data_IF_398016957860
#
_entry.id   IF_398016957860
#
_cell.length_a   1.000
_cell.length_b   1.000
_cell.length_c   1.000
_cell.angle_alpha   90.00
_cell.angle_beta   90.00
_cell.angle_gamma   90.00
#
_symmetry.space_group_name_H-M   'P 1'
#
loop_
_entity.id
_entity.type
_entity.pdbx_description
1 polymer ?
#
# COMPACT_ATOMS: atom_id res chain seq x y z
N UNK A 1 2.59 21.66 -40.44
CA UNK A 1 3.22 20.99 -38.82
C UNK A 1 1.52 20.89 -38.13
N UNK A 2 1.06 19.50 -38.20
CA UNK A 2 0.30 19.17 -36.97
C UNK A 2 0.75 18.58 -35.72
N UNK A 3 -0.13 19.46 -34.99
CA UNK A 3 -0.14 19.29 -33.60
C UNK A 3 -0.73 17.87 -32.90
N UNK A 4 0.11 17.07 -32.81
CA UNK A 4 -0.63 16.14 -32.06
C UNK A 4 -0.92 16.25 -31.37
N UNK A 5 -2.34 16.92 -30.60
CA UNK A 5 -2.65 16.64 -29.54
C UNK A 5 -2.52 15.15 -28.87
N UNK A 6 -1.71 14.90 -28.00
CA UNK A 6 -1.69 13.61 -26.98
C UNK A 6 -3.21 13.77 -26.48
N UNK A 7 -3.88 12.44 -26.63
CA UNK A 7 -5.08 12.36 -26.27
C UNK A 7 -4.89 11.67 -24.81
N UNK A 8 -5.06 12.42 -23.72
CA UNK A 8 -4.65 12.30 -22.32
C UNK A 8 -5.92 11.32 -21.85
N UNK A 9 -5.37 9.90 -21.83
CA UNK A 9 -6.92 9.29 -21.22
C UNK A 9 -7.62 9.88 -20.09
N UNK A 10 -8.74 9.52 -20.35
CA UNK A 10 -9.53 10.58 -19.13
C UNK A 10 -9.43 9.46 -17.95
N UNK A 11 -9.37 9.67 -16.59
CA UNK A 11 -9.24 9.02 -15.52
C UNK A 11 -10.70 7.77 -15.53
N UNK A 12 -10.31 6.93 -14.94
CA UNK A 12 -11.57 6.10 -14.77
C UNK A 12 -12.93 6.40 -14.03
N UNK A 13 -13.93 6.37 -14.36
CA UNK A 13 -14.94 7.10 -13.43
C UNK A 13 -15.11 5.76 -12.08
N UNK A 14 -15.91 6.90 -10.88
CA UNK A 14 -15.48 6.53 -9.89
C UNK A 14 -16.81 5.40 -9.51
N UNK A 15 -16.56 4.42 -10.26
CA UNK A 15 -18.37 3.25 -10.01
C UNK A 15 -18.09 2.51 -9.03
N UNK A 16 -16.73 1.71 -8.10
CA UNK A 16 -16.43 0.34 -7.47
C UNK A 16 -16.81 0.61 -6.03
N UNK A 17 -17.18 1.59 -4.98
CA UNK A 17 -17.31 1.41 -4.22
C UNK A 17 -17.88 2.70 -3.69
N UNK A 18 -19.35 2.68 -3.33
CA UNK A 18 -20.21 4.10 -3.14
C UNK A 18 -20.51 4.57 -1.75
N UNK A 19 -19.58 3.07 -0.64
CA UNK A 19 -19.54 3.43 0.95
C UNK A 19 -19.27 4.73 1.04
N UNK A 20 -20.24 5.25 2.33
CA UNK A 20 -19.78 6.48 2.82
C UNK A 20 -18.21 7.16 3.34
N UNK A 21 -17.63 6.16 3.87
CA UNK A 21 -16.43 6.10 4.09
C UNK A 21 -15.41 6.50 3.19
N UNK A 22 -15.63 5.54 2.06
CA UNK A 22 -14.85 5.08 0.73
C UNK A 22 -14.94 6.54 0.20
N UNK A 23 -16.02 7.35 0.11
CA UNK A 23 -15.88 8.96 -0.64
C UNK A 23 -15.71 9.86 0.30
N UNK A 24 -15.45 9.85 1.52
CA UNK A 24 -15.01 10.87 2.23
C UNK A 24 -13.26 11.08 2.34
N UNK A 25 -13.05 9.79 2.24
CA UNK A 25 -11.51 9.49 1.98
C UNK A 25 -10.75 9.94 0.75
N UNK A 26 -11.39 8.91 -0.38
CA UNK A 26 -11.17 9.53 -1.57
C UNK A 26 -10.95 10.93 -1.88
N UNK A 27 -11.97 11.67 -1.54
CA UNK A 27 -11.70 13.18 -1.76
C UNK A 27 -11.08 13.67 -0.78
N UNK A 28 -10.95 13.37 0.63
CA UNK A 28 -9.59 14.04 0.95
C UNK A 28 -8.32 13.35 0.71
N UNK A 29 -8.33 12.05 -0.46
CA UNK A 29 -6.62 12.51 -0.49
C UNK A 29 -6.88 13.29 -1.83
N UNK A 30 -7.75 13.82 -2.71
CA UNK A 30 -7.85 14.26 -4.27
C UNK A 30 -7.29 15.64 -3.71
N UNK A 31 -7.50 16.20 -2.47
CA UNK A 31 -6.81 17.51 -1.67
C UNK A 31 -5.23 17.55 -1.01
N UNK A 32 -4.84 16.54 -0.77
CA UNK A 32 -3.71 15.54 -0.33
C UNK A 32 -2.32 16.01 -1.42
N UNK A 33 -1.80 16.86 -1.82
CA UNK A 33 -0.68 16.73 -2.81
C UNK A 33 0.24 15.34 -2.88
N UNK A 34 0.60 15.15 -3.88
CA UNK A 34 1.56 13.75 -3.70
C UNK A 34 3.01 14.52 -4.79
N UNK A 35 4.04 14.07 -3.98
CA UNK A 35 5.13 14.76 -4.47
C UNK A 35 6.15 12.87 -5.18
N UNK A 36 7.13 13.88 -6.17
CA UNK A 36 8.36 13.14 -6.36
C UNK A 36 9.00 12.20 -5.47
N UNK A 37 9.23 12.79 -4.67
CA UNK A 37 10.18 11.85 -3.13
C UNK A 37 8.89 11.45 -2.35
N UNK A 38 7.86 11.12 -2.49
CA UNK A 38 6.69 10.45 -2.05
C UNK A 38 6.72 8.87 -2.33
N UNK A 39 6.32 8.50 -0.62
CA UNK A 39 6.01 6.77 -1.02
C UNK A 39 4.94 6.76 -0.37
N UNK A 40 4.21 6.24 -1.43
CA UNK A 40 2.27 5.68 -1.07
C UNK A 40 2.39 4.63 -0.82
N UNK A 41 1.64 4.14 1.03
CA UNK A 41 1.42 2.99 1.15
C UNK A 41 -0.67 3.14 0.80
N UNK A 42 -0.22 2.16 -0.40
CA UNK A 42 -2.07 2.13 -1.00
C UNK A 42 -2.55 0.49 -0.31
N UNK A 43 -3.71 0.79 -0.44
CA UNK A 43 -4.58 -0.28 -0.09
C UNK A 43 -6.09 0.14 0.39
N UNK A 44 -6.58 -1.17 1.02
CA UNK A 44 -7.64 -1.62 2.29
C UNK A 44 -7.40 -0.72 3.50
N UNK A 45 -8.39 -1.59 4.30
CA UNK A 45 -8.00 -1.13 6.19
C UNK A 45 -6.93 -1.44 6.51
N UNK A 46 -6.09 -2.73 6.06
CA UNK A 46 -4.98 -2.81 6.84
C UNK A 46 -4.32 -1.71 6.90
N UNK A 47 -4.11 -1.14 5.19
CA UNK A 47 -3.21 -0.13 4.94
C UNK A 47 -3.76 1.26 5.86
N UNK A 48 -5.07 1.40 6.01
CA UNK A 48 -5.52 2.83 6.25
C UNK A 48 -5.56 3.00 7.87
N UNK A 49 -5.14 1.44 8.94
CA UNK A 49 -5.31 1.49 10.44
C UNK A 49 -3.93 1.79 10.65
N UNK A 50 -2.97 2.30 9.85
CA UNK A 50 -1.34 2.40 10.28
C UNK A 50 -0.74 4.05 10.36
N UNK A 51 -0.21 4.59 10.98
CA UNK A 51 0.40 5.67 11.27
C UNK A 51 1.72 5.49 10.74
N UNK A 52 2.18 5.52 8.64
CA UNK A 52 3.01 4.87 8.24
C UNK A 52 4.71 5.90 8.33
N UNK A 53 3.61 7.34 8.50
CA UNK A 53 5.03 7.96 8.50
C UNK A 53 5.88 7.78 9.98
N UNK A 54 5.20 7.85 10.68
CA UNK A 54 5.31 7.43 12.40
C UNK A 54 6.24 5.93 12.32
N UNK A 55 5.33 5.06 11.80
CA UNK A 55 6.48 4.14 11.94
C UNK A 55 7.91 3.92 11.54
N UNK A 56 7.81 4.72 10.06
CA UNK A 56 9.01 4.71 9.29
C UNK A 56 9.68 5.73 9.35
N UNK A 57 9.31 6.89 10.32
CA UNK A 57 9.99 8.17 11.23
C UNK A 57 10.34 8.75 9.58
N UNK A 58 9.58 8.92 8.89
CA UNK A 58 9.75 9.30 7.20
C UNK A 58 8.60 10.29 7.21
N UNK A 59 8.78 11.37 6.84
CA UNK A 59 7.23 11.97 6.69
C UNK A 59 7.05 12.51 5.21
N UNK A 60 8.18 11.74 4.49
CA UNK A 60 7.80 11.06 2.71
C UNK A 60 6.27 10.02 2.77
N UNK A 61 6.45 9.34 3.53
CA UNK A 61 5.68 8.19 3.60
C UNK A 61 4.22 8.42 3.77
N UNK A 62 3.05 8.41 3.26
CA UNK A 62 1.95 8.76 2.75
C UNK A 62 1.17 7.13 2.91
N UNK A 63 -0.09 7.47 4.13
CA UNK A 63 -0.99 6.55 3.86
C UNK A 63 -2.15 6.75 2.95
N UNK A 64 -2.83 6.04 1.89
CA UNK A 64 -3.36 5.93 1.05
C UNK A 64 -4.20 4.80 1.26
N UNK A 65 -4.78 4.42 2.34
CA UNK A 65 -5.46 2.99 2.68
C UNK A 65 -6.74 3.66 2.79
N UNK A 66 -7.70 2.91 2.36
CA UNK A 66 -9.76 3.53 2.45
C UNK A 66 -9.96 1.62 3.56
N UNK A 67 -10.91 2.00 4.43
CA UNK A 67 -11.48 0.68 4.70
C UNK A 67 -12.25 -0.03 3.95
N UNK A 68 -12.45 -0.86 3.87
CA UNK A 68 -13.59 -1.77 2.93
C UNK A 68 -13.05 -1.67 1.35
N UNK A 69 -12.01 -1.22 0.94
CA UNK A 69 -11.36 -0.95 -0.60
C UNK A 69 -11.10 -2.07 -1.08
N UNK A 70 -11.56 -1.98 -2.70
CA UNK A 70 -11.24 -3.85 -2.75
C UNK A 70 -9.92 -2.94 -4.17
N UNK A 71 -9.48 -4.29 -5.39
CA UNK A 71 -8.56 -3.71 -6.07
C UNK A 71 -9.30 -2.38 -7.45
N UNK A 72 -10.53 -2.84 -7.71
CA UNK A 72 -11.33 -2.04 -8.67
C UNK A 72 -11.58 -0.35 -8.24
N UNK A 73 -11.30 -0.29 -6.66
CA UNK A 73 -11.53 1.21 -6.06
C UNK A 73 -10.39 2.06 -5.50
N UNK A 74 -9.49 1.02 -5.86
CA UNK A 74 -7.74 1.16 -6.23
C UNK A 74 -7.76 2.05 -7.24
N UNK A 75 -8.06 1.69 -8.01
CA UNK A 75 -7.78 1.99 -9.34
C UNK A 75 -8.60 3.33 -10.01
N UNK A 76 -9.85 2.97 -9.25
CA UNK A 76 -10.80 4.44 -9.39
C UNK A 76 -10.04 5.67 -8.68
N UNK A 77 -9.11 5.69 -8.02
CA UNK A 77 -8.63 6.84 -7.35
C UNK A 77 -7.60 6.92 -7.40
N UNK A 78 -6.33 6.52 -8.17
CA UNK A 78 -4.84 6.67 -8.60
C UNK A 78 -5.11 7.94 -9.29
N UNK A 79 -5.74 8.41 -9.69
CA UNK A 79 -5.07 10.15 -10.34
C UNK A 79 -4.63 11.25 -9.78
N UNK A 80 -4.92 11.20 -8.59
CA UNK A 80 -4.58 12.11 -7.85
C UNK A 80 -2.77 12.04 -6.99
N UNK A 81 -2.70 10.74 -7.10
CA UNK A 81 -1.25 9.73 -6.58
C UNK A 81 -0.19 9.77 -7.94
N UNK A 82 -0.94 9.48 -9.14
CA UNK A 82 -0.22 9.45 -10.62
C UNK A 82 0.41 10.62 -10.59
N UNK A 83 -0.68 12.01 -10.52
CA UNK A 83 -0.40 13.08 -11.08
C UNK A 83 1.12 13.67 -10.35
N UNK A 84 1.16 13.58 -9.03
CA UNK A 84 2.44 13.66 -8.20
C UNK A 84 3.72 12.77 -8.36
N UNK A 85 3.33 11.61 -9.43
CA UNK A 85 4.53 11.18 -9.89
C UNK A 85 5.91 10.34 -8.74
N UNK A 86 5.10 9.63 -7.42
CA UNK A 86 5.67 9.59 -6.47
C UNK A 86 7.05 8.56 -6.62
N UNK A 87 7.58 8.25 -5.79
CA UNK A 87 9.02 7.74 -6.34
C UNK A 87 8.76 6.24 -6.00
N UNK A 88 7.78 5.82 -4.91
CA UNK A 88 7.31 4.24 -4.94
C UNK A 88 6.18 4.14 -4.76
N UNK A 89 5.12 3.46 -4.93
CA UNK A 89 4.50 2.80 -4.34
C UNK A 89 4.42 1.20 -3.80
N UNK A 90 3.74 0.97 -2.74
CA UNK A 90 3.71 0.25 -2.23
C UNK A 90 2.11 -0.62 -2.18
N UNK A 91 1.22 -1.42 -2.36
CA UNK A 91 0.40 -2.15 -2.74
C UNK A 91 -0.19 -3.24 -1.50
N UNK A 92 -0.99 -3.39 -0.87
CA UNK A 92 -2.24 -4.52 -0.29
C UNK A 92 -3.41 -4.24 -0.44
N UNK A 93 -3.49 -5.34 -1.05
CA UNK A 93 -5.61 -5.34 -1.25
C UNK A 93 -5.65 -6.63 -1.61
N UNK A 94 -7.05 -7.16 -1.48
CA UNK A 94 -7.79 -8.02 -2.48
C UNK A 94 -8.56 -8.83 -1.25
N UNK A 95 -8.36 -9.06 -0.04
CA UNK A 95 -8.90 -9.51 0.91
C UNK A 95 -10.67 -8.91 1.02
N UNK A 96 -10.90 -7.84 0.42
CA UNK A 96 -12.75 -7.37 0.22
C UNK A 96 -13.32 -7.93 -0.90
N UNK A 97 -12.08 -8.18 -1.70
CA UNK A 97 -12.40 -8.76 -3.15
C UNK A 97 -12.74 -10.36 -2.73
N UNK A 98 -12.10 -11.21 -2.19
CA UNK A 98 -12.42 -12.67 -1.73
C UNK A 98 -13.74 -12.35 -0.92
N UNK A 99 -13.81 -11.37 -0.13
CA UNK A 99 -15.47 -11.40 1.21
C UNK A 99 -16.60 -10.96 -0.20
N UNK A 100 -16.00 -10.65 -1.22
CA UNK A 100 -17.28 -9.96 -1.97
C UNK A 100 -17.33 -11.71 -3.43
N UNK A 101 -16.79 -12.67 -3.37
CA UNK A 101 -16.85 -14.14 -3.96
C UNK A 101 -15.96 -14.11 -5.10
N UNK A 102 -14.91 -12.97 -5.53
CA UNK A 102 -14.01 -12.59 -6.52
C UNK A 102 -13.08 -13.75 -6.54
N UNK A 103 -12.53 -14.68 -7.39
CA UNK A 103 -11.76 -15.43 -7.26
C UNK A 103 -10.21 -15.09 -7.57
N UNK A 104 -9.28 -15.55 -7.40
CA UNK A 104 -7.78 -15.48 -6.83
C UNK A 104 -7.03 -15.06 -8.53
N UNK A 105 -7.55 -15.69 -9.50
CA UNK A 105 -7.10 -15.17 -10.91
C UNK A 105 -7.85 -14.11 -11.49
N UNK A 106 -9.35 -13.57 -10.74
CA UNK A 106 -9.77 -12.54 -11.03
C UNK A 106 -9.48 -11.50 -10.30
N UNK A 107 -8.79 -11.51 -8.97
CA UNK A 107 -8.08 -10.26 -8.42
C UNK A 107 -6.69 -10.09 -8.96
N UNK A 108 -6.04 -11.18 -9.18
CA UNK A 108 -4.72 -11.16 -10.24
C UNK A 108 -4.59 -10.25 -11.25
N UNK A 109 -6.19 -10.62 -11.86
CA UNK A 109 -6.54 -9.52 -13.62
C UNK A 109 -6.23 -8.57 -13.02
N UNK A 110 -7.26 -8.24 -12.05
CA UNK A 110 -7.78 -6.84 -11.49
C UNK A 110 -6.52 -6.00 -11.25
N UNK A 111 -5.54 -6.54 -10.11
CA UNK A 111 -4.25 -5.78 -10.10
C UNK A 111 -3.14 -5.76 -11.16
N UNK A 112 -3.06 -6.77 -11.94
CA UNK A 112 -2.45 -6.38 -13.57
C UNK A 112 -2.73 -5.02 -14.09
N UNK A 113 -4.06 -4.44 -14.33
CA UNK A 113 -4.88 -3.51 -14.67
C UNK A 113 -4.26 -2.36 -13.87
N UNK A 114 -3.98 -2.49 -12.38
CA UNK A 114 -3.66 -1.36 -11.62
C UNK A 114 -2.20 -1.12 -11.94
N UNK A 115 -1.45 -1.95 -12.34
CA UNK A 115 0.01 -2.01 -12.04
C UNK A 115 0.03 -1.20 -13.77
N UNK A 116 -0.35 -1.70 -14.78
CA UNK A 116 -0.10 -1.24 -16.29
C UNK A 116 -0.62 0.38 -16.21
N UNK A 117 -2.02 0.87 -15.26
CA UNK A 117 -2.45 2.54 -15.14
C UNK A 117 -1.01 2.69 -14.47
N UNK A 118 -0.64 2.25 -13.30
CA UNK A 118 0.93 2.76 -12.76
C UNK A 118 1.92 2.96 -13.46
N UNK A 119 2.09 2.01 -14.54
CA UNK A 119 3.31 2.02 -15.47
C UNK A 119 3.06 3.15 -16.94
N UNK A 120 2.42 3.24 -16.99
CA UNK A 120 1.91 4.05 -18.37
C UNK A 120 1.83 5.34 -17.33
N UNK A 121 1.25 5.83 -16.53
CA UNK A 121 1.13 7.11 -15.82
C UNK A 121 2.19 7.87 -15.22
N UNK A 122 2.38 7.14 -14.67
CA UNK A 122 3.97 7.21 -13.53
C UNK A 122 4.87 6.34 -13.67
N UNK A 123 5.93 5.70 -15.11
CA UNK A 123 7.08 5.58 -15.25
C UNK A 123 7.87 5.56 -14.56
N UNK A 124 8.45 6.42 -13.95
CA UNK A 124 9.16 6.38 -13.03
C UNK A 124 9.16 5.30 -11.73
N UNK A 125 7.95 5.35 -11.16
CA UNK A 125 7.67 4.92 -9.80
C UNK A 125 7.87 3.45 -9.67
N UNK A 126 8.78 3.55 -8.66
CA UNK A 126 9.25 1.83 -8.14
C UNK A 126 8.00 1.44 -7.69
N UNK A 127 7.41 0.50 -8.20
CA UNK A 127 6.24 -0.66 -7.25
C UNK A 127 6.24 -1.90 -6.76
N UNK A 128 6.02 -1.84 -5.44
CA UNK A 128 6.26 -3.17 -4.88
C UNK A 128 4.82 -3.53 -4.46
N UNK A 129 4.27 -4.96 -5.02
CA UNK A 129 3.20 -5.67 -4.53
C UNK A 129 3.57 -6.45 -3.28
N UNK A 130 2.69 -6.36 -2.26
CA UNK A 130 2.79 -7.15 -1.17
C UNK A 130 1.08 -8.03 -1.30
N UNK A 131 1.76 -9.45 -0.41
CA UNK A 131 0.68 -10.14 -0.93
C UNK A 131 -0.46 -9.79 -0.01
N UNK A 132 -1.61 -10.62 -0.36
CA UNK A 132 -2.70 -10.59 0.97
C UNK A 132 -2.03 -11.10 2.30
N UNK A 133 -2.57 -10.92 2.92
CA UNK A 133 -2.40 -11.43 4.42
C UNK A 133 -3.64 -12.91 4.14
N UNK A 134 -3.04 -13.78 5.51
CA UNK A 134 -4.34 -14.75 5.97
C UNK A 134 -5.31 -13.78 7.07
N UNK A 135 -6.33 -14.71 7.28
CA UNK A 135 -7.39 -14.80 8.45
C UNK A 135 -7.63 -15.42 8.99
N UNK A 136 -8.08 -15.64 10.16
CA UNK A 136 -8.94 -15.96 10.89
C UNK A 136 -10.05 -16.12 11.44
N UNK A 137 -11.34 -16.91 10.77
CA UNK A 137 -12.58 -16.98 10.85
C UNK A 137 -12.50 -17.41 12.52
N UNK A 138 -12.01 -18.57 13.49
CA UNK A 138 -12.15 -18.86 14.71
C UNK A 138 -11.80 -17.68 15.60
N UNK A 139 -10.98 -16.73 15.35
CA UNK A 139 -11.17 -15.47 16.43
C UNK A 139 -12.34 -14.52 16.54
N UNK A 140 -12.77 -14.08 15.03
CA UNK A 140 -13.77 -13.84 14.46
C UNK A 140 -14.70 -14.43 13.56
N UNK A 141 -15.86 -14.71 13.37
CA UNK A 141 -16.37 -15.05 12.03
C UNK A 141 -16.83 -14.16 11.19
N UNK A 142 -16.13 -13.66 10.38
CA UNK A 142 -15.97 -12.83 9.19
C UNK A 142 -16.84 -13.86 8.12
N UNK A 143 -18.25 -13.92 8.10
CA UNK A 143 -19.01 -14.84 7.19
C UNK A 143 -18.96 -14.60 5.88
N UNK A 144 -18.40 -13.68 5.21
CA UNK A 144 -18.15 -13.34 3.63
C UNK A 144 -16.50 -13.71 3.93
N UNK A 145 -15.77 -13.96 4.67
CA UNK A 145 -14.80 -15.01 4.61
C UNK A 145 -14.10 -16.54 4.55
N UNK A 146 -15.66 -16.64 5.24
CA UNK A 146 -15.59 -18.48 5.58
C UNK A 146 -15.41 -19.20 4.43
N UNK A 147 -14.43 -20.22 4.98
CA UNK A 147 -14.34 -21.28 3.75
C UNK A 147 -13.20 -20.71 2.63
N UNK A 148 -12.73 -19.39 2.66
CA UNK A 148 -11.86 -18.62 1.68
C UNK A 148 -10.12 -18.53 1.72
N UNK A 149 -9.88 -19.36 2.78
CA UNK A 149 -7.95 -19.21 2.51
C UNK A 149 -7.58 -19.63 1.34
N UNK A 150 -8.17 -20.49 0.69
CA UNK A 150 -7.39 -21.11 -0.76
C UNK A 150 -7.93 -19.94 -1.57
N UNK A 151 -8.52 -19.04 -1.70
CA UNK A 151 -8.41 -18.21 -2.55
C UNK A 151 -7.61 -17.02 -2.45
N UNK A 152 -7.45 -16.40 -1.55
CA UNK A 152 -6.10 -16.00 -0.86
C UNK A 152 -5.04 -16.67 -1.10
N UNK A 153 -4.73 -17.51 -1.03
CA UNK A 153 -3.52 -18.48 -1.88
C UNK A 153 -3.22 -18.26 -3.06
N UNK A 154 -3.98 -18.69 -3.85
CA UNK A 154 -4.46 -18.70 -4.94
C UNK A 154 -4.43 -17.10 -5.89
N UNK A 155 -4.93 -15.93 -4.86
CA UNK A 155 -4.52 -14.49 -5.37
C UNK A 155 -3.31 -14.42 -5.83
N UNK A 156 -2.69 -14.30 -3.96
CA UNK A 156 -1.38 -14.22 -3.90
C UNK A 156 -0.05 -15.31 -4.99
N UNK A 157 -0.44 -16.55 -5.45
CA UNK A 157 0.11 -16.67 -6.66
C UNK A 157 0.07 -16.08 -7.81
N UNK A 158 -1.17 -15.86 -8.29
CA UNK A 158 -1.41 -15.26 -9.45
C UNK A 158 -0.89 -13.56 -9.22
N UNK A 159 -0.66 -12.74 -8.37
CA UNK A 159 -0.27 -11.91 -8.18
C UNK A 159 1.44 -11.95 -8.00
N UNK A 160 1.75 -12.98 -7.81
CA UNK A 160 3.37 -13.20 -7.41
C UNK A 160 3.73 -13.60 -9.38
N UNK A 161 3.10 -14.28 -10.22
CA UNK A 161 3.36 -14.58 -11.49
C UNK A 161 3.19 -13.07 -12.18
N UNK A 162 1.99 -12.58 -11.41
CA UNK A 162 2.56 -11.17 -12.88
C UNK A 162 3.33 -10.47 -12.30
N UNK A 163 3.89 -10.43 -11.24
CA UNK A 163 4.87 -9.32 -10.89
C UNK A 163 5.86 -9.53 -11.35
N UNK A 164 6.63 -11.49 -11.19
CA UNK A 164 7.53 -11.95 -12.49
C UNK A 164 7.15 -11.30 -13.92
N UNK A 165 6.21 -11.43 -14.49
CA UNK A 165 6.00 -10.70 -16.36
C UNK A 165 6.23 -9.33 -16.09
N UNK A 166 5.34 -9.21 -14.97
CA UNK A 166 5.86 -7.33 -15.13
C UNK A 166 7.09 -6.93 -14.83
N UNK A 167 7.59 -7.47 -14.47
CA UNK A 167 9.17 -7.07 -13.73
C UNK A 167 8.60 -5.63 -12.36
N UNK A 168 7.92 -6.28 -11.88
CA UNK A 168 7.37 -5.87 -10.35
C UNK A 168 7.64 -6.30 -8.91
N UNK A 169 8.27 -5.73 -8.14
CA UNK A 169 8.63 -6.07 -7.46
C UNK A 169 7.75 -7.31 -5.93
N UNK A 170 7.48 -8.40 -6.01
CA UNK A 170 7.02 -9.27 -4.97
C UNK A 170 7.30 -9.12 -3.65
N UNK A 171 6.37 -9.11 -2.85
CA UNK A 171 6.92 -8.98 -1.28
C UNK A 171 5.65 -9.79 -0.43
N UNK A 172 6.36 -10.84 -0.30
CA UNK A 172 5.53 -12.28 0.38
C UNK A 172 5.49 -11.80 1.72
N UNK A 173 4.43 -11.60 2.34
CA UNK A 173 4.32 -10.89 3.39
C UNK A 173 3.80 -12.03 3.98
N UNK A 174 2.73 -12.67 3.33
CA UNK A 174 1.89 -13.59 3.99
C UNK A 174 2.46 -14.77 4.78
N UNK A 175 3.67 -15.54 4.68
CA UNK A 175 4.04 -16.22 5.49
C UNK A 175 4.43 -15.92 6.91
N UNK A 176 4.75 -14.43 7.40
CA UNK A 176 5.00 -13.69 8.61
C UNK A 176 4.15 -13.68 9.27
N UNK A 177 2.71 -14.05 8.63
CA UNK A 177 1.50 -13.13 9.59
C UNK A 177 0.89 -15.09 10.14
N UNK A 178 1.14 -16.42 9.68
CA UNK A 178 0.28 -17.33 9.12
C UNK A 178 0.69 -17.94 10.93
N UNK A 179 -0.15 -18.63 11.04
CA UNK A 179 0.04 -19.78 12.16
C UNK A 179 -0.06 -21.35 11.58
N UNK A 180 0.98 -22.29 12.45
CA UNK A 180 0.48 -23.82 11.94
C UNK A 180 -0.41 -24.06 11.11
N UNK A 181 -1.91 -24.05 11.33
CA UNK A 181 -2.91 -24.23 10.71
C UNK A 181 -3.51 -23.25 9.32
N UNK A 182 -2.64 -22.41 9.10
CA UNK A 182 -2.25 -21.64 7.48
C UNK A 182 -3.40 -20.30 7.72
N UNK A 183 -3.95 -20.00 9.47
CA UNK A 183 -4.69 -18.93 9.55
C UNK A 183 -3.52 -17.51 10.42
N UNK A 184 -4.58 -16.38 10.09
CA UNK A 184 -3.95 -14.86 10.94
C UNK A 184 -3.59 -15.69 12.33
N UNK A 185 -2.26 -15.22 12.67
CA UNK A 185 -1.48 -15.73 13.89
C UNK A 185 -2.50 -14.91 15.08
N UNK A 186 -3.14 -14.93 16.11
CA UNK A 186 -4.50 -15.00 17.22
C UNK A 186 -3.86 -13.21 17.75
N UNK A 187 -2.46 -13.53 17.97
CA UNK A 187 -1.55 -12.60 18.70
C UNK A 187 -1.13 -11.35 18.17
N UNK A 188 -1.88 -11.30 16.87
CA UNK A 188 -1.33 -10.54 15.85
C UNK A 188 -2.99 -9.22 15.57
N UNK A 189 -3.74 -9.80 15.63
CA UNK A 189 -5.29 -9.95 15.79
C UNK A 189 -6.97 -9.43 17.10
N UNK A 190 -7.35 -9.06 16.94
CA UNK A 190 -8.39 -9.18 17.93
C UNK A 190 -9.70 -9.20 17.16
N UNK A 191 -9.82 -9.21 15.54
CA UNK A 191 -10.92 -9.35 14.80
C UNK A 191 -10.98 -10.66 14.18
N UNK A 192 -9.61 -11.33 14.14
CA UNK A 192 -9.15 -12.40 12.92
C UNK A 192 -8.56 -11.53 11.64
N UNK A 193 -8.92 -10.66 11.28
CA UNK A 193 -8.61 -9.89 10.04
C UNK A 193 -7.62 -8.77 9.65
N UNK A 194 -8.03 -7.97 10.97
CA UNK A 194 -7.62 -6.51 11.19
C UNK A 194 -5.95 -6.58 12.09
N UNK A 195 -4.82 -5.76 11.67
CA UNK A 195 -3.95 -6.20 13.02
C UNK A 195 -3.77 -4.67 13.89
N UNK A 196 -3.10 -5.54 15.26
CA UNK A 196 -3.06 -5.39 16.11
C UNK A 196 -1.66 -4.53 15.91
N UNK A 197 -0.90 -3.33 16.97
CA UNK A 197 0.29 -2.98 17.11
C UNK A 197 1.82 -4.11 16.23
N UNK A 198 1.41 -5.13 17.03
CA UNK A 198 3.07 -6.04 16.79
C UNK A 198 2.74 -6.28 15.39
N UNK A 199 1.14 -6.71 14.73
CA UNK A 199 1.42 -6.95 13.08
C UNK A 199 1.68 -6.05 12.26
N UNK A 200 2.11 -4.29 12.94
CA UNK A 200 2.37 -3.58 11.91
C UNK A 200 3.85 -3.17 12.05
N UNK A 201 4.28 -3.72 12.98
CA UNK A 201 5.57 -3.74 13.35
C UNK A 201 6.57 -4.77 12.32
N UNK A 202 5.35 -5.89 12.70
CA UNK A 202 6.08 -6.87 11.65
C UNK A 202 6.68 -6.40 10.26
N UNK A 203 5.26 -6.16 9.81
CA UNK A 203 4.97 -5.43 8.37
C UNK A 203 6.20 -4.21 8.20
N UNK A 204 6.33 -3.33 8.68
CA UNK A 204 7.40 -2.41 8.87
C UNK A 204 8.93 -3.33 8.11
N UNK A 205 8.57 -3.95 9.71
CA UNK A 205 10.36 -4.64 9.18
C UNK A 205 10.38 -4.91 8.08
N UNK A 206 9.49 -5.97 7.60
CA UNK A 206 9.62 -6.38 6.31
C UNK A 206 9.52 -5.77 5.25
N UNK A 207 9.24 -4.48 4.75
CA UNK A 207 9.19 -3.63 3.78
C UNK A 207 10.30 -2.52 3.86
N UNK A 208 10.89 -2.03 5.41
CA UNK A 208 11.81 -0.85 5.68
C UNK A 208 13.03 -1.07 4.64
N UNK A 209 13.50 -1.91 4.23
CA UNK A 209 14.82 -2.14 3.55
C UNK A 209 14.46 -1.51 2.13
N UNK A 210 13.22 -1.96 1.55
CA UNK A 210 12.49 -1.49 0.41
C UNK A 210 11.76 0.55 0.14
N UNK A 211 11.47 0.50 1.71
CA UNK A 211 11.21 2.25 2.03
C UNK A 211 12.32 2.87 1.96
N UNK A 212 13.56 2.49 2.25
CA UNK A 212 15.18 3.10 2.42
C UNK A 212 16.23 3.05 1.36
N UNK A 213 15.65 1.98 0.43
CA UNK A 213 16.18 1.95 -1.02
C UNK A 213 16.36 3.28 -1.73
N UNK A 214 17.63 3.66 -2.08
CA UNK A 214 17.53 4.97 -3.08
C UNK A 214 17.27 6.28 -2.03
N UNK A 215 17.12 6.04 -0.91
CA UNK A 215 17.74 7.47 -0.35
C UNK A 215 18.86 7.84 0.28
N UNK A 216 19.48 8.73 -0.49
CA UNK A 216 20.48 9.41 -0.41
C UNK A 216 20.77 9.71 1.18
N UNK A 217 21.62 9.01 2.17
CA UNK A 217 22.20 8.82 3.81
C UNK A 217 21.82 10.47 3.95
N UNK A 218 21.26 10.07 5.33
CA UNK A 218 20.78 11.26 6.37
C UNK A 218 22.35 12.10 6.44
N UNK A 219 22.54 13.42 5.74
CA UNK A 219 23.94 14.12 6.37
C UNK A 219 23.15 14.29 8.25
N UNK A 220 23.96 13.50 8.92
CA UNK A 220 24.06 14.36 9.76
C UNK A 220 24.59 15.48 10.48
N UNK A 221 23.74 17.11 10.48
CA UNK A 221 24.47 18.12 10.76
C UNK A 221 24.94 18.15 12.06
N UNK A 222 26.39 17.52 11.98
CA UNK A 222 26.64 17.89 13.26
C UNK A 222 26.63 19.57 13.93
N UNK A 223 26.09 19.84 14.71
CA UNK A 223 25.71 21.53 15.27
C UNK A 223 27.32 21.57 16.42
N UNK A 224 27.81 21.91 15.13
CA UNK A 224 28.85 22.33 16.05
C UNK A 224 28.71 23.98 17.23
N UNK A 225 27.84 23.53 18.25
CA UNK A 225 28.29 24.84 18.87
C UNK A 225 29.91 25.45 19.45
N UNK A 226 29.53 26.86 18.58
CA UNK A 226 31.06 27.41 18.85
C UNK A 226 31.07 28.24 20.07
N UNK A 227 31.31 27.88 21.39
CA UNK A 227 31.01 28.42 22.51
C UNK A 227 32.20 30.07 21.55
N UNK A 228 31.55 31.07 21.98
CA UNK A 228 31.98 32.56 21.80
C UNK A 228 32.43 32.49 23.67
N UNK A 229 33.88 32.61 23.53
CA UNK A 229 34.93 32.76 24.89
C UNK A 229 34.92 34.02 24.66
N UNK A 230 34.07 34.94 25.72
CA UNK A 230 33.97 36.27 26.28
C UNK A 230 35.58 36.63 27.02
N UNK A 231 36.44 37.15 26.18
CA UNK A 231 37.09 37.44 26.89
C UNK A 231 37.38 38.89 27.16
N UNK A 232 37.38 39.03 28.86
CA UNK A 232 37.03 40.29 29.57
C UNK A 232 38.81 40.96 29.10
N UNK A 233 38.84 42.03 28.31
CA UNK A 233 39.77 42.61 28.59
C UNK A 233 39.40 43.95 29.81
N UNK A 234 40.61 44.23 31.19
CA UNK A 234 40.48 45.64 31.63
C UNK A 234 41.10 47.09 31.49
#
# INVERSE_FOLDING_TARGET
MAVMTSLQAQPPERTANQDKYYVRRATHFDDLPVHRNDIIMLGNSLTDGAEWNELFNNPHVKNRGIIGDIVQGLYERMEPILQGQPRKIFILSGVNDVSHGVDGDSIGRAMEKLIVLIKERSPRTKIYLQSMLPFNTDVQMWKLLKDREQVVIDGNRAMEEMCKRQGVTWINLYPLFVDKNGKLRADLTNDGLHLLGPGYLIWRDAVIKYVNSGTPPKHHRHHIHKKHRRQHRR
#
